data_IF_518469846615
#
_entry.id   IF_518469846615
#
_cell.length_a   1.000
_cell.length_b   1.000
_cell.length_c   1.000
_cell.angle_alpha   90.00
_cell.angle_beta   90.00
_cell.angle_gamma   90.00
#
_symmetry.space_group_name_H-M   'P 1'
#
loop_
_entity.id
_entity.type
_entity.pdbx_description
1 polymer ?
#
# COMPACT_ATOMS: atom_id res chain seq x y z
N UNK A 1 16.57 1.39 5.48
CA UNK A 1 15.29 0.25 5.17
C UNK A 1 16.32 0.53 3.48
N UNK A 2 15.68 -0.27 2.52
CA UNK A 2 16.23 -0.71 1.62
C UNK A 2 16.53 0.69 0.45
N UNK A 3 15.19 1.69 0.71
CA UNK A 3 15.28 2.55 -0.03
C UNK A 3 16.15 4.08 0.35
N UNK A 4 16.65 3.46 1.14
CA UNK A 4 17.82 4.93 1.97
C UNK A 4 17.25 5.29 3.17
N UNK A 5 16.18 4.97 3.47
CA UNK A 5 15.79 5.67 4.70
C UNK A 5 15.57 5.38 5.80
N UNK A 6 15.98 5.82 7.27
CA UNK A 6 15.91 4.81 8.96
C UNK A 6 15.37 5.44 9.26
N UNK A 7 13.73 5.11 9.39
CA UNK A 7 13.09 5.79 9.77
C UNK A 7 12.68 4.64 11.28
N UNK A 8 13.08 3.60 11.03
CA UNK A 8 12.87 3.06 12.64
C UNK A 8 14.22 3.42 13.91
N UNK A 9 13.27 2.91 15.02
CA UNK A 9 14.29 3.38 16.31
C UNK A 9 14.43 2.12 17.14
N UNK A 10 14.98 1.87 17.83
CA UNK A 10 15.44 0.91 18.71
C UNK A 10 15.07 1.91 20.16
N UNK A 11 14.72 1.36 21.20
CA UNK A 11 14.08 2.44 22.69
C UNK A 11 15.06 1.21 23.77
N UNK A 12 15.53 1.15 24.43
CA UNK A 12 16.70 0.52 25.29
C UNK A 12 16.03 1.05 26.55
N UNK A 13 15.52 -0.02 27.46
CA UNK A 13 15.13 0.47 29.10
C UNK A 13 16.14 -0.03 29.94
N UNK A 14 16.38 0.84 30.38
CA UNK A 14 17.42 0.47 31.14
C UNK A 14 16.78 1.03 32.89
N UNK A 15 17.01 0.22 33.61
CA UNK A 15 16.15 0.31 34.99
C UNK A 15 15.15 1.21 35.10
N UNK A 16 13.85 1.19 33.93
CA UNK A 16 12.94 1.69 33.74
C UNK A 16 11.86 0.69 34.58
N UNK A 17 11.07 1.64 35.42
CA UNK A 17 10.07 1.24 36.35
C UNK A 17 8.73 1.45 35.88
N UNK A 18 7.92 0.49 36.31
CA UNK A 18 6.20 0.51 35.65
C UNK A 18 5.49 0.48 37.41
N UNK A 19 4.90 1.13 37.42
CA UNK A 19 3.83 0.85 38.74
C UNK A 19 2.95 -0.25 38.41
N UNK A 20 2.72 -1.15 39.61
CA UNK A 20 2.06 -2.32 38.84
C UNK A 20 0.36 -1.86 39.38
N UNK A 21 0.27 -0.56 39.26
CA UNK A 21 -1.61 -0.21 39.59
C UNK A 21 -1.31 0.15 37.77
N UNK A 22 -0.78 0.30 36.90
CA UNK A 22 -0.51 0.48 36.04
C UNK A 22 -0.48 -0.55 34.82
N UNK A 23 -0.92 -1.93 35.33
CA UNK A 23 -1.03 -3.19 34.80
C UNK A 23 -2.20 -3.15 34.01
N UNK A 24 -1.92 -3.28 32.44
CA UNK A 24 -2.88 -3.35 31.95
C UNK A 24 -3.59 -5.06 31.91
N UNK A 25 -5.06 -5.38 32.40
CA UNK A 25 -5.28 -6.83 32.37
C UNK A 25 -4.91 -7.66 33.69
N UNK A 26 -4.33 -8.86 33.27
CA UNK A 26 -4.11 -9.29 34.19
C UNK A 26 -2.49 -10.07 33.67
N UNK A 27 -1.75 -10.67 35.11
CA UNK A 27 -0.84 -11.37 34.96
C UNK A 27 -0.64 -12.71 33.84
N UNK A 28 0.20 -12.09 32.85
CA UNK A 28 0.47 -13.77 32.13
C UNK A 28 -0.95 -13.85 31.14
N UNK A 29 -1.73 -13.30 30.86
CA UNK A 29 -2.56 -12.31 29.82
C UNK A 29 -2.78 -11.53 28.67
N UNK A 30 -1.83 -11.28 28.42
CA UNK A 30 -1.39 -10.43 27.68
C UNK A 30 -1.71 -10.05 26.60
N UNK A 31 -1.69 -11.27 25.43
CA UNK A 31 -2.29 -11.86 24.47
C UNK A 31 -3.52 -11.60 24.05
N UNK A 32 -4.39 -11.14 24.56
CA UNK A 32 -6.09 -11.22 25.05
C UNK A 32 -5.91 -9.47 24.84
N UNK A 33 -5.23 -8.85 25.42
CA UNK A 33 -4.62 -7.23 25.33
C UNK A 33 -3.73 -7.31 23.61
N UNK A 34 -3.17 -7.71 23.61
CA UNK A 34 -2.45 -7.60 21.82
C UNK A 34 -3.31 -8.04 21.06
N UNK A 35 -4.45 -8.90 20.96
CA UNK A 35 -5.42 -9.44 20.00
C UNK A 35 -6.61 -8.23 19.80
N UNK A 36 -6.61 -7.50 21.32
CA UNK A 36 -7.74 -6.47 21.18
C UNK A 36 -7.36 -5.02 20.44
N UNK A 37 -5.90 -4.69 20.78
CA UNK A 37 -4.91 -3.85 20.03
C UNK A 37 -5.24 -3.36 18.45
N UNK A 38 -5.00 -5.41 18.10
CA UNK A 38 -4.82 -5.36 16.80
C UNK A 38 -5.99 -4.98 16.22
N UNK A 39 -7.33 -5.42 16.60
CA UNK A 39 -8.82 -5.45 15.96
C UNK A 39 -8.85 -3.68 15.73
N UNK A 40 -8.48 -2.85 17.06
CA UNK A 40 -8.73 -1.35 17.24
C UNK A 40 -7.83 -0.74 15.75
N UNK A 41 -6.82 -1.57 15.64
CA UNK A 41 -5.65 -0.75 14.32
C UNK A 41 -6.24 -0.88 13.09
N UNK A 42 -6.86 -2.47 13.09
CA UNK A 42 -7.53 -2.95 11.71
C UNK A 42 -8.77 -2.21 11.62
N UNK A 43 -9.57 -1.16 12.67
CA UNK A 43 -10.80 -0.87 12.54
C UNK A 43 -10.30 0.96 11.90
N UNK A 44 -9.27 1.06 12.62
CA UNK A 44 -8.76 2.43 12.52
C UNK A 44 -8.10 2.54 11.32
N UNK A 45 -7.06 1.60 10.23
CA UNK A 45 -6.73 1.62 9.13
C UNK A 45 -8.33 1.53 7.93
N UNK A 46 -9.32 0.91 8.31
CA UNK A 46 -10.39 1.32 7.42
C UNK A 46 -10.71 2.72 7.47
N UNK A 47 -10.82 3.60 8.39
CA UNK A 47 -10.76 4.72 8.15
C UNK A 47 -9.62 5.61 7.20
N UNK A 48 -8.68 4.97 7.35
CA UNK A 48 -7.65 5.31 6.66
C UNK A 48 -7.85 4.72 4.83
N UNK A 49 -8.84 4.19 4.70
CA UNK A 49 -9.25 3.62 3.45
C UNK A 49 -10.48 5.02 3.03
N UNK A 50 -10.33 5.83 3.53
CA UNK A 50 -11.31 6.73 3.31
C UNK A 50 -10.29 8.00 3.19
N UNK A 51 -8.77 7.97 3.50
CA UNK A 51 -7.82 9.18 3.12
C UNK A 51 -7.31 9.31 2.28
N UNK A 52 -8.08 9.86 1.14
CA UNK A 52 -7.20 9.93 -0.12
C UNK A 52 -5.84 10.96 0.30
N UNK A 53 -4.66 10.44 -0.36
CA UNK A 53 -3.57 10.83 0.02
C UNK A 53 -4.22 12.56 -0.50
N UNK A 54 -3.93 13.81 0.41
CA UNK A 54 -3.92 15.08 -0.25
C UNK A 54 -3.08 15.26 -1.54
N UNK A 55 -2.05 14.53 -1.74
CA UNK A 55 -1.23 14.83 -3.05
C UNK A 55 -1.20 13.33 -4.04
N UNK A 56 -1.70 12.99 -4.96
CA UNK A 56 -1.90 11.48 -5.34
C UNK A 56 -0.35 11.39 -6.21
N UNK A 57 0.55 12.66 -6.16
CA UNK A 57 1.59 13.11 -6.82
C UNK A 57 0.90 12.76 -8.60
N UNK A 58 1.99 12.40 -9.93
CA UNK A 58 1.76 12.61 -10.96
C UNK A 58 1.04 11.46 -10.93
N UNK A 59 0.21 11.69 -12.18
CA UNK A 59 -0.67 10.33 -12.83
C UNK A 59 0.46 9.53 -13.96
N UNK A 60 -0.06 8.29 -13.94
CA UNK A 60 1.30 7.39 -14.74
C UNK A 60 0.33 8.23 -16.50
N UNK A 61 -0.07 8.73 -17.27
CA UNK A 61 -0.48 9.24 -17.82
C UNK A 61 0.32 10.55 -18.27
N UNK A 62 0.27 11.15 -17.50
CA UNK A 62 1.50 12.20 -17.63
C UNK A 62 2.36 12.07 -17.43
N UNK A 63 2.83 11.05 -16.86
CA UNK A 63 4.18 10.77 -16.89
C UNK A 63 4.74 10.39 -18.14
N UNK A 64 4.09 9.08 -18.58
CA UNK A 64 3.87 8.38 -19.97
C UNK A 64 4.34 10.02 -20.93
N UNK A 65 2.78 10.81 -21.24
CA UNK A 65 3.07 11.68 -22.61
C UNK A 65 4.76 12.41 -22.32
N UNK A 66 4.90 12.70 -21.14
CA UNK A 66 6.41 13.56 -20.98
C UNK A 66 7.35 12.72 -21.72
N UNK A 67 7.39 11.09 -20.87
CA UNK A 67 8.56 10.82 -20.96
C UNK A 67 8.83 10.14 -22.68
N UNK A 68 7.47 9.68 -23.23
CA UNK A 68 7.42 8.86 -24.51
C UNK A 68 6.78 9.78 -25.54
N UNK A 69 6.01 10.47 -24.96
CA UNK A 69 5.01 11.51 -26.45
C UNK A 69 4.17 10.56 -26.75
N UNK A 70 3.57 11.62 -27.53
CA UNK A 70 2.08 11.05 -28.42
C UNK A 70 2.75 10.89 -29.65
N UNK A 71 1.83 9.73 -30.40
CA UNK A 71 2.24 9.53 -31.70
C UNK A 71 1.35 10.16 -32.81
N UNK A 72 0.99 10.30 -34.03
CA UNK A 72 0.31 11.06 -35.26
C UNK A 72 -1.04 10.78 -34.86
N UNK A 73 -1.44 9.95 -33.83
CA UNK A 73 -3.00 9.60 -33.46
C UNK A 73 -3.43 9.78 -32.47
N UNK A 74 -2.71 11.26 -31.82
CA UNK A 74 -2.49 11.35 -30.12
C UNK A 74 -3.03 10.04 -29.23
N UNK A 75 -2.19 9.08 -29.43
CA UNK A 75 -2.05 8.34 -28.14
C UNK A 75 -0.77 7.76 -28.25
N UNK A 76 -0.74 7.89 -27.18
CA UNK A 76 0.95 7.69 -26.41
C UNK A 76 1.75 6.51 -27.55
N UNK A 77 2.78 6.88 -27.71
CA UNK A 77 3.74 6.20 -29.22
C UNK A 77 4.20 5.09 -28.59
N UNK A 78 4.09 4.22 -27.55
CA UNK A 78 4.26 3.10 -26.82
C UNK A 78 3.13 2.38 -27.05
N UNK A 79 2.54 1.13 -27.74
CA UNK A 79 1.21 0.92 -27.49
C UNK A 79 0.92 -0.42 -26.01
N UNK A 80 2.43 -1.04 -25.77
CA UNK A 80 2.28 -1.78 -24.70
C UNK A 80 2.59 -1.29 -23.54
N UNK A 81 3.12 -0.26 -23.56
CA UNK A 81 3.07 0.88 -22.27
C UNK A 81 1.90 1.47 -22.15
N UNK A 82 0.86 1.71 -23.01
CA UNK A 82 -0.29 2.41 -23.24
C UNK A 82 -1.45 1.25 -22.59
N UNK A 83 -1.17 0.24 -22.91
CA UNK A 83 -2.07 -1.10 -22.56
C UNK A 83 -1.45 -1.54 -21.01
N UNK A 84 -0.24 -1.53 -20.74
CA UNK A 84 0.00 -1.70 -19.06
C UNK A 84 -1.33 -0.30 -18.77
N UNK A 85 -0.74 0.79 -18.81
CA UNK A 85 -1.57 2.02 -18.34
C UNK A 85 -3.07 1.97 -18.10
N UNK A 86 -3.47 1.23 -19.10
CA UNK A 86 -5.27 1.58 -19.67
C UNK A 86 -5.76 -0.06 -18.11
N UNK A 87 -4.67 -1.33 -18.43
CA UNK A 87 -5.40 -2.57 -17.50
C UNK A 87 -5.55 -2.01 -16.11
N UNK A 88 -3.81 -1.05 -15.47
CA UNK A 88 -3.43 -0.60 -14.27
C UNK A 88 -4.73 0.40 -14.16
N UNK A 89 -5.41 1.34 -14.87
CA UNK A 89 -6.51 1.76 -14.67
C UNK A 89 -7.58 1.60 -14.08
N UNK A 90 -8.03 0.39 -15.23
CA UNK A 90 -9.23 -0.13 -15.17
C UNK A 90 -9.30 -0.95 -13.50
N UNK A 91 -7.82 -1.55 -13.58
CA UNK A 91 -8.00 -2.82 -12.10
C UNK A 91 -7.99 -1.51 -10.89
N UNK A 92 -7.46 -0.17 -11.00
CA UNK A 92 -7.72 0.64 -9.94
C UNK A 92 -9.13 1.03 -9.55
N UNK A 93 -9.44 1.71 -10.48
CA UNK A 93 -11.33 2.41 -10.93
C UNK A 93 -12.24 0.64 -9.62
N UNK A 94 -11.76 -0.25 -10.28
CA UNK A 94 -12.44 -1.64 -10.08
C UNK A 94 -12.06 -1.84 -8.26
N UNK A 95 -11.00 -1.36 -8.43
CA UNK A 95 -10.72 -1.91 -6.77
C UNK A 95 -11.28 -0.23 -5.78
N UNK A 96 -11.40 0.75 -6.68
CA UNK A 96 -12.07 1.93 -5.55
C UNK A 96 -13.10 1.91 -5.41
N UNK A 97 -14.30 1.45 -6.65
CA UNK A 97 -15.31 1.04 -6.51
C UNK A 97 -16.00 -0.04 -5.39
N UNK A 98 -14.98 -0.94 -5.18
CA UNK A 98 -15.00 -2.19 -4.06
C UNK A 98 -15.10 -1.41 -2.96
N UNK A 99 -14.24 -0.63 -2.75
CA UNK A 99 -13.88 0.23 -1.61
C UNK A 99 -15.06 1.16 -1.36
N UNK A 100 -15.17 1.56 -2.35
CA UNK A 100 -16.76 2.44 -1.74
C UNK A 100 -17.46 1.96 -1.71
N UNK A 101 -18.01 0.90 -2.42
CA UNK A 101 -19.06 0.09 -1.45
C UNK A 101 -19.17 -0.34 -0.18
N UNK A 102 -17.87 -1.14 0.27
CA UNK A 102 -17.89 -1.46 1.56
C UNK A 102 -17.86 -0.11 2.49
N UNK A 103 -17.36 0.95 2.17
CA UNK A 103 -17.87 2.04 3.11
C UNK A 103 -19.12 2.80 3.17
N UNK A 104 -20.00 2.53 2.13
CA UNK A 104 -21.62 2.92 1.89
C UNK A 104 -21.90 1.75 2.92
N UNK A 105 -21.94 0.42 2.96
CA UNK A 105 -22.20 -0.81 3.31
C UNK A 105 -22.04 -0.58 5.40
N UNK A 106 -20.92 0.16 5.24
CA UNK A 106 -20.24 0.04 7.22
C UNK A 106 -21.12 1.53 7.43
N UNK A 107 -21.40 2.61 6.32
CA UNK A 107 -22.65 3.67 6.55
C UNK A 107 -23.84 3.52 7.26
N UNK A 108 -23.81 2.15 6.06
CA UNK A 108 -25.03 1.56 6.30
C UNK A 108 -26.00 0.91 7.62
N UNK A 109 -24.83 0.74 8.63
CA UNK A 109 -24.74 -0.11 9.72
C UNK A 109 -24.01 -1.11 9.83
N UNK A 110 -23.71 -2.04 8.91
CA UNK A 110 -23.35 -3.05 8.41
C UNK A 110 -22.05 -3.37 9.11
N UNK A 111 -21.20 -4.54 9.55
CA UNK A 111 -19.90 -5.05 10.39
C UNK A 111 -18.90 -4.99 8.85
N UNK A 112 -17.62 -4.53 8.89
CA UNK A 112 -17.14 -5.11 7.94
C UNK A 112 -16.21 -5.98 7.89
N UNK A 113 -17.24 -6.92 6.24
CA UNK A 113 -16.52 -8.57 7.01
C UNK A 113 -15.41 -8.83 6.11
N UNK A 114 -14.79 -10.17 6.26
CA UNK A 114 -13.30 -10.84 5.84
C UNK A 114 -13.32 -10.33 4.95
N UNK A 115 -13.97 -9.83 3.72
CA UNK A 115 -13.31 -9.44 2.45
C UNK A 115 -12.74 -8.49 2.27
N UNK A 116 -12.63 -7.22 3.73
CA UNK A 116 -12.20 -6.23 3.66
C UNK A 116 -10.58 -7.02 3.54
N UNK A 117 -10.15 -7.95 3.77
CA UNK A 117 -8.59 -8.10 3.77
C UNK A 117 -8.34 -8.32 1.91
N UNK A 118 -9.05 -8.23 1.22
CA UNK A 118 -8.56 -7.74 -0.17
C UNK A 118 -8.28 -6.38 -0.58
N UNK A 119 -8.45 -5.64 0.18
CA UNK A 119 -8.38 -4.63 0.36
C UNK A 119 -6.54 -4.33 0.93
N UNK A 120 -5.92 -4.93 1.51
CA UNK A 120 -4.56 -4.92 1.92
C UNK A 120 -3.83 -5.52 0.85
N UNK A 121 -4.48 -7.09 0.53
CA UNK A 121 -3.46 -7.57 -0.86
C UNK A 121 -3.87 -6.77 -1.85
N UNK A 122 -4.77 -7.00 -2.28
CA UNK A 122 -4.61 -6.12 -4.04
C UNK A 122 -4.30 -4.94 -4.12
N UNK A 123 -4.51 -4.11 -2.86
CA UNK A 123 -4.00 -2.84 -2.79
C UNK A 123 -2.58 -2.25 -2.86
N UNK A 124 -1.82 -3.41 -1.88
CA UNK A 124 -0.61 -3.48 -1.91
C UNK A 124 0.15 -3.87 -3.22
N UNK A 125 -0.33 -4.52 -4.13
CA UNK A 125 0.09 -5.11 -5.60
C UNK A 125 -0.25 -4.16 -6.22
N UNK A 126 -1.38 -3.01 -6.68
CA UNK A 126 -1.64 -2.23 -7.47
C UNK A 126 -0.76 -1.20 -6.92
N UNK A 127 -0.39 -0.55 -5.73
CA UNK A 127 0.55 0.00 -5.55
C UNK A 127 2.31 -0.37 -6.13
N UNK A 128 2.32 -1.80 -5.88
CA UNK A 128 3.42 -2.13 -6.27
C UNK A 128 3.78 -1.89 -7.45
N UNK A 129 2.03 -2.27 -8.47
CA UNK A 129 2.02 -2.13 -9.88
C UNK A 129 2.79 -0.65 -10.79
N UNK A 130 1.89 0.25 -9.30
CA UNK A 130 2.44 1.49 -9.78
C UNK A 130 3.54 1.96 -10.02
N UNK A 131 4.17 1.80 -9.03
CA UNK A 131 5.39 2.08 -9.03
C UNK A 131 6.54 1.45 -9.85
N UNK A 132 5.92 0.45 -10.23
CA UNK A 132 6.73 -0.62 -11.25
C UNK A 132 6.89 0.18 -12.44
N UNK A 133 5.64 0.84 -12.58
CA UNK A 133 5.06 1.33 -14.19
C UNK A 133 6.06 2.54 -14.39
N UNK A 134 6.00 3.30 -13.23
CA UNK A 134 6.72 4.45 -13.09
C UNK A 134 7.86 4.49 -13.64
N UNK A 135 8.64 3.73 -12.85
CA UNK A 135 10.17 3.73 -13.03
C UNK A 135 9.82 3.15 -14.45
N UNK A 136 9.31 2.23 -15.00
CA UNK A 136 9.83 1.28 -16.41
C UNK A 136 9.27 2.76 -17.99
N UNK A 137 8.09 3.34 -17.64
CA UNK A 137 8.12 4.52 -18.34
C UNK A 137 9.53 5.85 -18.61
N UNK A 138 10.24 6.15 -17.25
CA UNK A 138 10.79 6.49 -17.20
C UNK A 138 12.31 5.92 -17.50
N UNK A 139 12.66 4.39 -18.25
CA UNK A 139 13.42 3.73 -18.57
C UNK A 139 14.74 4.26 -17.81
N UNK A 140 15.90 4.48 -17.89
CA UNK A 140 17.50 4.63 -17.36
C UNK A 140 16.58 6.02 -16.15
N UNK A 141 16.39 7.03 -16.67
CA UNK A 141 15.93 8.27 -15.72
C UNK A 141 15.08 7.66 -14.69
N UNK A 142 14.44 6.22 -14.91
CA UNK A 142 13.72 5.68 -13.30
C UNK A 142 14.41 5.07 -12.55
N UNK A 143 15.69 4.67 -12.39
CA UNK A 143 16.90 4.07 -12.00
C UNK A 143 17.64 4.78 -11.12
N UNK A 144 17.38 6.01 -11.09
CA UNK A 144 18.46 7.12 -10.13
C UNK A 144 18.55 7.07 -8.80
N UNK A 145 19.82 7.01 -8.07
CA UNK A 145 19.87 6.51 -6.41
C UNK A 145 20.19 7.70 -5.89
N UNK A 146 21.67 7.85 -6.32
CA UNK A 146 21.79 9.58 -5.57
C UNK A 146 22.40 10.26 -6.21
N UNK A 147 22.43 10.17 -7.45
CA UNK A 147 23.37 11.35 -8.44
C UNK A 147 22.49 12.62 -8.63
N UNK A 148 22.51 13.73 -8.33
CA UNK A 148 21.66 14.88 -8.38
C UNK A 148 21.94 16.03 -10.27
N UNK A 149 23.07 15.19 -10.56
CA UNK A 149 23.40 15.96 -11.55
C UNK A 149 23.00 15.06 -12.36
N UNK A 150 22.42 14.18 -12.61
CA UNK A 150 22.58 13.15 -13.94
C UNK A 150 20.55 13.09 -13.87
N UNK A 151 19.85 13.27 -12.68
CA UNK A 151 18.53 12.88 -11.93
C UNK A 151 18.14 14.00 -11.28
N UNK A 152 16.91 14.43 -11.59
CA UNK A 152 15.47 15.40 -10.59
C UNK A 152 15.13 15.01 -9.37
N UNK A 153 14.95 15.75 -8.64
CA UNK A 153 14.54 15.22 -7.27
C UNK A 153 13.07 13.87 -7.16
N UNK A 154 12.66 14.16 -7.99
CA UNK A 154 10.95 12.84 -8.43
C UNK A 154 11.47 11.89 -9.30
N UNK A 155 12.33 11.78 -10.23
CA UNK A 155 13.31 10.57 -10.03
C UNK A 155 14.27 9.67 -9.04
N UNK A 156 14.63 10.39 -8.42
CA UNK A 156 15.03 10.05 -7.14
C UNK A 156 14.15 9.36 -6.02
N UNK A 157 13.55 10.02 -6.05
CA UNK A 157 12.16 9.57 -5.33
C UNK A 157 11.51 8.38 -5.83
N UNK A 158 10.96 8.40 -6.74
CA UNK A 158 10.36 7.52 -7.54
C UNK A 158 11.34 6.06 -7.02
N UNK A 159 12.31 6.10 -7.86
CA UNK A 159 12.92 4.76 -7.31
C UNK A 159 13.05 4.62 -5.38
N UNK A 160 13.04 5.33 -5.01
CA UNK A 160 12.88 5.13 -3.49
C UNK A 160 11.96 4.73 -2.99
N UNK A 161 10.77 5.45 -3.35
CA UNK A 161 9.08 4.82 -3.18
C UNK A 161 9.12 3.56 -4.06
N UNK A 162 9.41 2.99 -5.35
CA UNK A 162 9.98 1.65 -5.64
C UNK A 162 9.87 1.02 -4.79
N UNK A 163 11.28 0.69 -4.31
CA UNK A 163 12.02 -0.21 -3.33
C UNK A 163 10.92 -0.12 -2.14
N UNK A 164 10.63 0.81 -1.51
CA UNK A 164 10.15 0.84 -0.15
C UNK A 164 8.63 0.41 -0.08
N UNK A 165 7.57 0.36 -1.53
CA UNK A 165 7.03 -0.22 -1.78
C UNK A 165 6.86 -1.77 -1.59
N UNK A 166 7.90 -2.26 -1.65
CA UNK A 166 8.24 -4.13 -1.42
C UNK A 166 7.72 -3.98 -0.30
N UNK A 167 7.88 -3.73 0.77
CA UNK A 167 7.01 -3.35 2.20
C UNK A 167 6.09 -3.69 2.07
N UNK A 168 5.02 -3.22 1.50
CA UNK A 168 3.93 -2.92 1.37
C UNK A 168 3.61 -4.07 1.47
N UNK A 169 3.56 -5.30 1.44
CA UNK A 169 2.92 -6.57 0.94
C UNK A 169 3.69 -7.08 1.90
N UNK A 170 4.49 -7.06 2.87
CA UNK A 170 4.86 -7.71 4.14
C UNK A 170 4.57 -6.89 5.70
N UNK A 171 4.80 -5.73 5.52
CA UNK A 171 4.18 -4.93 7.07
C UNK A 171 2.35 -4.93 7.07
N UNK A 172 1.97 -4.77 8.38
CA UNK A 172 0.74 -4.96 8.95
C UNK A 172 -0.42 -6.17 8.37
N UNK A 173 0.54 -7.23 8.60
CA UNK A 173 0.05 -8.55 8.08
C UNK A 173 0.09 -9.06 6.48
N UNK A 174 1.30 -9.76 5.94
CA UNK A 174 1.38 -10.08 5.17
C UNK A 174 0.05 -10.37 4.17
N UNK A 175 0.54 -10.44 2.81
CA UNK A 175 -0.14 -11.04 1.61
C UNK A 175 -0.81 -12.09 2.22
N UNK A 176 0.18 -12.80 2.21
CA UNK A 176 -0.04 -14.48 2.30
C UNK A 176 -1.28 -14.99 3.49
N UNK A 177 -0.83 -13.97 4.49
CA UNK A 177 -1.85 -13.95 5.36
C UNK A 177 -2.85 -13.75 4.71
N UNK A 178 -3.09 -12.56 4.08
CA UNK A 178 -4.54 -12.41 4.03
C UNK A 178 -5.27 -13.00 2.64
N UNK A 179 -4.42 -13.71 2.27
CA UNK A 179 -4.90 -14.64 0.98
C UNK A 179 -5.29 -16.14 1.91
N UNK A 180 -4.73 -16.43 2.91
CA UNK A 180 -5.45 -17.09 3.66
C UNK A 180 -6.54 -17.06 4.18
N UNK A 181 -6.31 -16.03 5.07
CA UNK A 181 -8.39 -15.05 5.26
C UNK A 181 -8.96 -15.06 4.54
N UNK A 182 -8.73 -14.95 3.36
CA UNK A 182 -9.87 -14.73 1.95
C UNK A 182 -9.91 -16.21 1.72
N UNK A 183 -9.25 -17.23 1.81
CA UNK A 183 -9.70 -18.59 1.40
C UNK A 183 -10.30 -19.27 2.39
N UNK A 184 -9.96 -18.90 4.13
CA UNK A 184 -10.81 -19.97 4.92
C UNK A 184 -12.02 -18.99 5.65
N UNK A 185 -12.07 -17.85 5.20
CA UNK A 185 -13.05 -16.71 5.69
C UNK A 185 -14.10 -16.48 4.81
N UNK A 186 -14.28 -16.34 3.71
CA UNK A 186 -14.89 -15.66 2.40
C UNK A 186 -14.98 -16.67 1.76
N UNK A 187 -14.02 -17.40 1.06
CA UNK A 187 -14.06 -18.81 0.44
C UNK A 187 -14.71 -20.44 1.03
N UNK A 188 -14.40 -20.39 2.61
CA UNK A 188 -14.54 -21.83 3.14
C UNK A 188 -14.29 -22.81 2.88
N UNK A 189 -12.65 -22.35 2.21
CA UNK A 189 -12.13 -23.61 1.80
C UNK A 189 -11.55 -24.30 3.32
N UNK A 190 -10.93 -25.81 3.07
CA UNK A 190 -10.88 -26.13 4.09
C UNK A 190 -8.86 -25.84 4.80
N UNK A 191 -8.26 -25.95 5.58
CA UNK A 191 -7.42 -26.10 6.33
C UNK A 191 -6.49 -26.79 5.54
#
# INVERSE_FOLDING_TARGET
LINGYSPFCETFFDNAIAQKEDLVGQINKGWTVGKRLLQHERSGMSSLVGAQSRDPGPSLVDVAIDSIGLGPDDKLAEAETRHSIIVHNMNNTAFALTRRRTVEEIDGGQTPGPATSIFKMYGTELQQEKSTLMCSIRGVQGYGWQDSSNFDADELEWTRAWLGNRAASIYSGTNEIQRNIIAKRVLGLPD
#
